data_IF_114335362337
#
_entry.id   IF_114335362337
#
_cell.length_a   1.000
_cell.length_b   1.000
_cell.length_c   1.000
_cell.angle_alpha   90.00
_cell.angle_beta   90.00
_cell.angle_gamma   90.00
#
_symmetry.space_group_name_H-M   'P 1'
#
loop_
_entity.id
_entity.type
_entity.pdbx_description
1 polymer ?
#
# COMPACT_ATOMS: atom_id res chain seq x y z
N UNK A 1 5.15 25.84 -7.16
CA UNK A 1 5.60 24.94 -6.26
C UNK A 1 4.24 24.92 -5.71
N UNK A 2 3.20 23.92 -5.79
CA UNK A 2 1.90 23.43 -4.37
C UNK A 2 2.76 22.59 -3.34
N UNK A 3 2.08 22.45 -2.64
CA UNK A 3 2.33 22.14 -0.87
C UNK A 3 2.30 20.07 -1.51
N UNK A 4 1.77 20.09 -2.55
CA UNK A 4 1.56 18.52 -2.65
C UNK A 4 2.76 18.00 -3.07
N UNK A 5 3.32 19.12 -4.19
CA UNK A 5 4.61 18.85 -4.90
C UNK A 5 6.06 18.83 -3.64
N UNK A 6 6.00 19.62 -2.41
CA UNK A 6 7.19 19.42 -1.56
C UNK A 6 6.59 18.20 -0.82
N UNK A 7 5.47 17.80 -0.60
CA UNK A 7 5.47 16.44 -0.04
C UNK A 7 5.71 15.22 -0.59
N UNK A 8 5.48 15.52 -2.36
CA UNK A 8 5.93 14.22 -2.77
C UNK A 8 7.39 14.10 -2.59
N UNK A 9 7.85 15.36 -2.99
CA UNK A 9 9.35 15.42 -2.84
C UNK A 9 10.42 14.85 -1.88
N UNK A 10 9.71 15.08 -0.49
CA UNK A 10 10.19 15.09 0.47
C UNK A 10 9.68 13.60 0.60
N UNK A 11 8.29 12.71 0.52
CA UNK A 11 8.39 11.77 0.88
C UNK A 11 9.45 10.61 -0.19
N UNK A 12 9.48 10.82 -1.59
CA UNK A 12 10.95 10.19 -2.14
C UNK A 12 12.23 10.10 -1.51
N UNK A 13 12.65 11.65 -1.23
CA UNK A 13 13.84 11.33 -0.54
C UNK A 13 14.36 10.72 0.83
N UNK A 14 12.86 10.38 1.79
CA UNK A 14 12.87 10.00 2.52
C UNK A 14 12.63 8.18 2.13
N UNK A 15 11.96 8.08 1.31
CA UNK A 15 12.11 7.05 0.94
C UNK A 15 13.65 6.25 0.37
N UNK A 16 14.33 7.12 -0.71
CA UNK A 16 15.50 6.76 -0.81
C UNK A 16 16.65 6.25 0.37
N UNK A 17 16.79 7.51 1.58
CA UNK A 17 17.48 7.90 2.00
C UNK A 17 17.01 6.29 3.39
N UNK A 18 15.72 6.35 3.82
CA UNK A 18 15.43 4.72 4.52
C UNK A 18 16.17 3.40 3.67
N UNK A 19 15.69 3.41 2.04
CA UNK A 19 16.29 2.50 1.66
C UNK A 19 17.71 2.06 1.71
N UNK A 20 18.35 3.62 1.52
CA UNK A 20 19.99 3.21 1.57
C UNK A 20 20.32 3.09 3.23
N UNK A 21 19.57 3.62 4.45
CA UNK A 21 20.14 3.01 5.52
C UNK A 21 20.18 1.11 5.71
N UNK A 22 18.87 1.00 5.25
CA UNK A 22 18.35 -0.19 5.68
C UNK A 22 19.28 -1.39 4.69
N UNK A 23 19.07 -1.18 3.55
CA UNK A 23 20.23 -2.05 2.74
C UNK A 23 19.10 -2.62 1.82
N UNK A 24 19.55 -3.33 0.44
CA UNK A 24 19.15 -4.08 -0.63
C UNK A 24 17.99 -5.40 0.46
N UNK A 25 18.81 -6.26 0.73
CA UNK A 25 17.98 -7.17 1.30
C UNK A 25 16.46 -7.30 2.05
N UNK A 26 16.94 -5.78 2.98
CA UNK A 26 16.10 -5.90 4.22
C UNK A 26 14.55 -5.32 3.52
N UNK A 27 15.05 -3.73 2.20
CA UNK A 27 14.08 -3.06 2.24
C UNK A 27 13.12 -4.01 0.80
N UNK A 28 14.01 -4.78 -0.07
CA UNK A 28 13.34 -5.74 -1.10
C UNK A 28 12.42 -6.29 -0.47
N UNK A 29 12.62 -7.15 0.84
CA UNK A 29 11.68 -7.82 1.56
C UNK A 29 10.39 -6.89 2.24
N UNK A 30 10.64 -5.94 2.17
CA UNK A 30 10.04 -4.90 2.88
C UNK A 30 8.79 -4.43 1.85
N UNK A 31 9.30 -4.31 0.74
CA UNK A 31 8.90 -3.95 -0.50
C UNK A 31 7.67 -4.90 -1.36
N UNK A 32 8.40 -6.49 -1.56
CA UNK A 32 7.93 -7.10 -2.18
C UNK A 32 6.87 -7.74 -1.15
N UNK A 33 7.28 -7.71 0.91
CA UNK A 33 6.31 -8.44 1.61
C UNK A 33 4.71 -7.74 1.79
N UNK A 34 5.31 -6.23 1.79
CA UNK A 34 4.31 -5.15 1.66
C UNK A 34 3.06 -5.69 0.70
N UNK A 35 3.80 -5.66 -0.53
CA UNK A 35 2.45 -6.23 -1.33
C UNK A 35 1.74 -7.26 -1.35
N UNK A 36 2.96 -8.36 -1.15
CA UNK A 36 1.98 -9.50 -0.72
C UNK A 36 1.13 -9.44 0.29
N UNK A 37 1.21 -8.96 1.79
CA UNK A 37 0.06 -9.01 2.37
C UNK A 37 -0.99 -8.54 1.88
N UNK A 38 -0.91 -6.73 1.62
CA UNK A 38 -1.99 -6.62 1.03
C UNK A 38 -3.13 -7.36 0.06
N UNK A 39 -2.25 -8.26 -1.15
CA UNK A 39 -2.94 -9.38 -1.63
C UNK A 39 -3.36 -9.98 -1.06
N UNK A 40 -2.46 -10.71 -0.50
CA UNK A 40 -3.05 -11.72 0.43
C UNK A 40 -4.41 -11.29 1.46
N UNK A 41 -3.81 -10.10 1.95
CA UNK A 41 -5.34 -9.78 2.96
C UNK A 41 -6.74 -9.45 1.78
N UNK A 42 -6.60 -8.84 0.78
CA UNK A 42 -7.71 -8.89 -0.13
C UNK A 42 -8.40 -10.41 -0.27
N UNK A 43 -7.64 -11.34 -0.80
CA UNK A 43 -7.88 -12.49 -1.13
C UNK A 43 -8.84 -13.16 0.31
N UNK A 44 -8.03 -13.23 1.53
CA UNK A 44 -8.25 -13.61 2.62
C UNK A 44 -9.70 -12.74 3.30
N UNK A 45 -10.18 -11.48 2.85
CA UNK A 45 -10.97 -11.33 3.06
C UNK A 45 -12.24 -11.94 3.26
N UNK A 46 -12.61 -12.29 2.21
CA UNK A 46 -14.24 -13.10 1.79
C UNK A 46 -14.27 -14.16 2.68
N UNK A 47 -13.26 -15.10 3.08
CA UNK A 47 -13.67 -16.73 4.19
C UNK A 47 -13.59 -15.63 5.22
N UNK A 48 -13.09 -15.20 5.63
CA UNK A 48 -12.64 -14.11 7.38
C UNK A 48 -14.13 -13.47 7.39
N UNK A 49 -14.33 -12.76 6.68
CA UNK A 49 -16.00 -11.94 6.60
C UNK A 49 -16.99 -12.85 6.68
N UNK A 50 -16.83 -14.44 6.05
CA UNK A 50 -18.08 -14.79 6.57
C UNK A 50 -18.03 -15.52 7.86
N UNK A 51 -16.67 -16.45 8.32
CA UNK A 51 -16.49 -16.37 9.32
C UNK A 51 -17.01 -15.43 10.45
N UNK A 52 -16.85 -14.27 10.00
CA UNK A 52 -16.94 -13.11 10.93
C UNK A 52 -18.71 -12.97 11.26
N UNK A 53 -19.18 -13.03 10.21
CA UNK A 53 -20.66 -12.62 10.10
C UNK A 53 -21.55 -13.70 10.85
N UNK A 54 -20.25 -15.30 11.23
CA UNK A 54 -21.57 -16.08 11.77
C UNK A 54 -21.49 -16.37 13.16
N UNK A 55 -20.21 -15.60 13.61
CA UNK A 55 -19.79 -15.07 15.13
C UNK A 55 -20.23 -14.28 15.41
N UNK A 56 -20.08 -12.78 14.64
CA UNK A 56 -20.61 -11.59 15.71
C UNK A 56 -21.65 -10.87 14.98
N UNK A 57 -22.48 -10.94 15.49
CA UNK A 57 -24.36 -10.32 14.74
C UNK A 57 -24.14 -8.87 15.59
N UNK A 58 -23.28 -8.34 15.22
CA UNK A 58 -22.56 -6.76 15.70
C UNK A 58 -23.92 -5.81 14.79
N UNK A 59 -23.44 -6.31 13.93
CA UNK A 59 -23.93 -5.06 12.70
C UNK A 59 -25.60 -5.00 12.28
N UNK A 60 -26.31 -4.39 13.25
CA UNK A 60 -27.75 -4.26 12.66
C UNK A 60 -27.77 -2.34 12.78
N UNK A 61 -28.11 -2.49 11.36
CA UNK A 61 -28.45 -0.94 10.87
C UNK A 61 -29.79 -0.41 11.41
N UNK A 62 -30.25 0.56 11.71
CA UNK A 62 -31.30 0.72 12.63
C UNK A 62 -32.02 1.97 11.35
N UNK A 63 -32.52 2.30 11.03
CA UNK A 63 -32.99 3.84 10.40
C UNK A 63 -33.11 3.61 8.75
N UNK A 64 -32.76 4.64 8.25
CA UNK A 64 -32.86 4.84 6.92
C UNK A 64 -31.96 3.26 6.03
N UNK A 65 -30.97 3.07 6.78
CA UNK A 65 -30.67 1.77 6.58
C UNK A 65 -31.11 0.03 6.64
N UNK A 66 -31.92 0.07 7.82
CA UNK A 66 -32.82 -1.08 8.12
C UNK A 66 -33.04 -1.84 6.69
N UNK A 67 -32.69 -3.26 6.95
CA UNK A 67 -32.82 -3.88 5.69
C UNK A 67 -31.49 -4.24 4.57
N UNK A 68 -30.97 -3.41 4.72
CA UNK A 68 -30.43 -3.27 3.04
C UNK A 68 -28.91 -4.19 4.06
N UNK A 69 -29.28 -5.06 3.48
CA UNK A 69 -28.15 -6.64 3.55
C UNK A 69 -26.74 -6.46 2.76
N UNK A 70 -26.85 -6.17 1.88
CA UNK A 70 -25.35 -5.62 1.27
C UNK A 70 -24.45 -4.76 1.92
N UNK A 71 -24.94 -3.72 2.94
CA UNK A 71 -24.24 -3.44 3.20
C UNK A 71 -23.28 -3.76 4.66
N UNK A 72 -24.27 -4.44 5.18
CA UNK A 72 -23.87 -5.68 6.06
C UNK A 72 -22.64 -6.56 5.34
N UNK A 73 -22.74 -6.84 4.42
CA UNK A 73 -21.54 -7.90 3.83
C UNK A 73 -21.05 -6.74 3.88
N UNK A 74 -20.67 -5.43 2.92
CA UNK A 74 -19.63 -4.86 2.77
C UNK A 74 -19.05 -4.28 4.49
N UNK A 75 -19.34 -4.10 5.52
CA UNK A 75 -19.06 -4.28 6.58
C UNK A 75 -18.21 -5.07 7.14
N UNK A 76 -18.47 -6.61 6.93
CA UNK A 76 -18.04 -7.61 7.38
C UNK A 76 -16.63 -7.71 6.95
N UNK A 77 -16.65 -7.52 5.51
CA UNK A 77 -15.45 -7.64 4.39
C UNK A 77 -14.33 -6.87 4.77
N UNK A 78 -14.84 -5.02 4.98
CA UNK A 78 -13.93 -4.17 5.42
C UNK A 78 -13.28 -4.86 6.87
N UNK A 79 -14.17 -5.24 7.66
CA UNK A 79 -13.37 -6.05 9.11
C UNK A 79 -12.15 -6.76 9.05
N UNK A 80 -12.80 -7.86 8.11
CA UNK A 80 -11.88 -8.71 7.88
C UNK A 80 -10.60 -8.72 7.09
N UNK A 81 -11.00 -7.27 6.12
CA UNK A 81 -9.72 -7.30 5.34
C UNK A 81 -8.47 -6.70 6.36
N UNK A 82 -9.44 -5.37 7.49
CA UNK A 82 -8.00 -5.24 8.46
C UNK A 82 -7.61 -5.85 9.40
N UNK A 83 -8.42 -6.97 9.45
CA UNK A 83 -8.09 -8.07 10.53
C UNK A 83 -6.83 -8.91 9.69
N UNK A 84 -7.34 -9.19 8.78
CA UNK A 84 -6.40 -9.78 7.78
C UNK A 84 -5.04 -9.24 7.73
N UNK A 85 -5.25 -7.75 7.17
CA UNK A 85 -3.87 -6.97 7.30
C UNK A 85 -2.85 -6.75 8.39
N UNK A 86 -3.80 -7.06 9.50
CA UNK A 86 -2.87 -6.76 10.67
C UNK A 86 -2.30 -8.20 11.00
N UNK A 87 -3.06 -9.22 11.05
CA UNK A 87 -2.33 -10.65 10.98
C UNK A 87 -1.40 -10.68 10.17
N UNK A 88 -1.00 -10.55 8.97
CA UNK A 88 -0.19 -10.44 8.03
C UNK A 88 0.76 -9.60 8.09
N UNK A 89 0.99 -8.34 8.65
CA UNK A 89 1.46 -7.04 8.79
C UNK A 89 2.41 -7.75 10.00
N UNK A 90 1.90 -8.68 11.06
CA UNK A 90 2.87 -9.23 12.23
C UNK A 90 3.80 -10.27 11.83
N UNK A 91 2.94 -10.96 10.90
CA UNK A 91 4.27 -11.86 10.08
C UNK A 91 4.98 -11.42 9.54
N UNK A 92 4.94 -10.36 8.54
CA UNK A 92 5.93 -9.37 7.58
C UNK A 92 6.84 -9.15 8.88
N UNK A 93 6.86 -8.24 9.71
CA UNK A 93 7.14 -7.82 10.46
C UNK A 93 8.50 -8.75 11.33
N UNK A 94 7.87 -9.94 11.71
CA UNK A 94 8.95 -11.22 11.81
C UNK A 94 9.89 -11.72 11.05
N UNK A 95 9.33 -11.57 9.71
CA UNK A 95 10.59 -12.25 8.46
C UNK A 95 11.30 -10.54 8.39
N UNK A 96 11.11 -9.44 8.14
CA UNK A 96 11.83 -8.51 8.24
C UNK A 96 12.91 -8.18 9.37
N UNK A 97 12.54 -8.90 10.55
CA UNK A 97 13.43 -9.30 11.45
C UNK A 97 14.74 -10.08 11.17
N UNK A 98 13.98 -10.89 10.39
CA UNK A 98 14.66 -11.94 10.21
C UNK A 98 15.89 -11.53 9.15
N UNK A 99 15.33 -11.35 8.07
CA UNK A 99 15.88 -10.49 6.68
C UNK A 99 16.88 -9.45 7.40
N UNK A 100 16.78 -8.68 8.72
CA UNK A 100 17.88 -7.33 8.30
C UNK A 100 19.26 -8.41 9.32
N UNK A 101 19.18 -9.45 10.05
CA UNK A 101 19.74 -10.52 10.81
C UNK A 101 21.01 -10.88 9.13
N UNK A 102 20.15 -11.30 8.72
CA UNK A 102 21.07 -11.67 6.83
C UNK A 102 21.67 -10.68 6.30
N UNK A 103 21.58 -9.79 6.33
CA UNK A 103 21.92 -8.28 5.94
C UNK A 103 23.09 -8.16 6.92
N UNK A 104 22.83 -8.03 7.91
CA UNK A 104 24.04 -8.01 8.94
C UNK A 104 24.96 -8.82 9.01
N UNK A 105 24.65 -9.82 8.29
CA UNK A 105 25.75 -10.85 8.42
C UNK A 105 26.27 -10.78 7.23
N UNK A 106 26.02 -10.45 6.02
CA UNK A 106 26.40 -9.91 4.66
C UNK A 106 27.38 -8.93 4.63
N UNK A 107 27.15 -7.70 5.04
CA UNK A 107 27.69 -6.69 5.41
C UNK A 107 28.78 -6.76 6.26
N UNK A 108 29.09 -7.96 7.49
CA UNK A 108 30.40 -8.20 7.93
C UNK A 108 31.98 -8.29 6.83
N UNK A 109 31.23 -8.70 5.45
CA UNK A 109 32.10 -8.69 4.21
C UNK A 109 32.15 -7.53 3.63
N UNK A 110 33.06 -6.14 3.90
CA UNK A 110 33.44 -5.28 3.71
C UNK A 110 32.75 -4.83 2.08
N UNK A 111 32.94 -5.65 1.54
CA UNK A 111 33.03 -5.65 -0.18
C UNK A 111 31.39 -5.33 -0.57
N UNK A 112 30.39 -5.77 0.25
CA UNK A 112 29.18 -5.78 -0.01
C UNK A 112 28.31 -4.73 0.39
N UNK A 113 28.85 -4.10 1.80
CA UNK A 113 28.22 -3.12 2.49
C UNK A 113 27.70 -1.63 1.01
N UNK A 114 28.66 -1.33 0.41
CA UNK A 114 28.45 -0.56 -0.45
C UNK A 114 27.25 -0.22 -1.54
N UNK A 115 27.78 -1.55 -2.55
CA UNK A 115 27.11 -2.04 -3.03
C UNK A 115 25.13 -2.26 -2.99
N UNK A 116 25.24 -3.07 -1.63
CA UNK A 116 23.93 -2.82 -0.93
C UNK A 116 22.85 -1.84 -0.61
N UNK A 117 23.68 -0.66 0.10
CA UNK A 117 22.97 0.42 0.54
C UNK A 117 22.64 0.96 -0.83
N UNK A 118 23.18 1.44 -2.38
CA UNK A 118 23.24 2.14 -3.36
C UNK A 118 21.79 0.95 -3.91
N UNK A 119 21.75 0.06 -3.62
CA UNK A 119 20.79 -0.64 -4.17
C UNK A 119 19.25 -0.72 -3.70
N UNK A 120 19.88 -0.59 -2.23
CA UNK A 120 18.39 -0.31 -1.29
C UNK A 120 18.09 0.93 -1.60
N UNK A 121 18.88 2.02 -1.79
CA UNK A 121 18.22 3.08 -1.94
C UNK A 121 17.43 3.14 -3.62
N UNK A 122 17.56 2.90 -4.43
CA UNK A 122 17.28 2.34 -5.67
C UNK A 122 15.40 1.57 -5.22
N UNK A 123 15.97 0.39 -4.23
CA UNK A 123 14.39 -0.22 -4.35
C UNK A 123 13.44 0.80 -2.94
N UNK A 124 13.96 1.73 -2.09
CA UNK A 124 13.18 2.60 -1.78
C UNK A 124 12.43 3.65 -2.30
N UNK A 125 13.39 4.28 -3.99
CA UNK A 125 12.76 5.32 -4.22
C UNK A 125 11.68 4.48 -5.53
N UNK A 126 12.11 3.61 -5.94
CA UNK A 126 10.51 2.33 -6.72
C UNK A 126 9.35 2.36 -5.57
N UNK A 127 9.83 2.23 -4.56
CA UNK A 127 8.64 1.36 -3.27
C UNK A 127 8.51 3.34 -2.95
N UNK A 128 8.88 3.93 -2.61
CA UNK A 128 8.31 5.69 -2.41
C UNK A 128 7.22 6.00 -3.68
N UNK A 129 7.25 5.95 -4.94
CA UNK A 129 6.72 6.13 -6.14
C UNK A 129 5.54 5.41 -6.35
N UNK A 130 5.46 4.24 -5.57
CA UNK A 130 4.68 2.92 -5.68
C UNK A 130 3.51 3.69 -4.72
N UNK A 131 3.82 3.71 -3.86
CA UNK A 131 2.96 4.18 -2.31
C UNK A 131 2.70 5.83 -2.72
N UNK A 132 3.37 6.31 -3.72
CA UNK A 132 2.50 7.79 -4.15
C UNK A 132 1.58 7.86 -4.52
N UNK A 133 1.73 6.88 -5.91
CA UNK A 133 0.95 6.69 -6.65
C UNK A 133 -0.45 6.37 -6.08
N UNK A 134 -0.19 4.93 -5.17
CA UNK A 134 -1.89 4.48 -4.47
C UNK A 134 -2.26 5.48 -3.83
N UNK A 135 -1.54 6.39 -3.01
CA UNK A 135 -2.27 7.89 -2.18
C UNK A 135 -2.82 8.80 -2.83
N UNK A 136 -2.02 9.22 -4.34
CA UNK A 136 -2.55 10.14 -5.17
C UNK A 136 -3.82 9.80 -6.18
N UNK A 137 -3.73 8.62 -6.24
CA UNK A 137 -5.02 7.85 -6.71
C UNK A 137 -5.87 7.87 -5.96
N UNK A 138 -6.21 7.43 -4.85
CA UNK A 138 -7.14 7.35 -3.76
C UNK A 138 -7.40 8.48 -3.04
N UNK A 139 -6.56 9.45 -3.39
CA UNK A 139 -7.01 11.29 -3.35
C UNK A 139 -8.04 11.37 -4.95
N UNK A 140 -7.97 11.28 -5.70
CA UNK A 140 -7.97 11.71 -6.86
C UNK A 140 -9.43 11.04 -7.22
N UNK A 141 -10.08 10.27 -6.66
CA UNK A 141 -11.28 9.60 -6.37
C UNK A 141 -12.34 10.69 -6.45
N UNK A 142 -13.57 10.58 -7.51
CA UNK A 142 -14.37 11.80 -7.12
C UNK A 142 -15.17 11.61 -5.51
N UNK A 143 -15.50 10.50 -4.95
CA UNK A 143 -16.00 10.98 -3.31
C UNK A 143 -15.10 12.03 -2.60
N UNK A 144 -13.37 12.08 -2.66
CA UNK A 144 -12.26 12.78 -1.63
C UNK A 144 -12.50 14.27 -1.96
N UNK A 145 -12.54 14.31 -3.78
CA UNK A 145 -12.03 15.66 -4.08
C UNK A 145 -11.29 16.74 -3.64
N UNK A 146 -9.98 16.08 -3.45
CA UNK A 146 -9.16 17.01 -3.37
C UNK A 146 -8.14 18.02 -4.33
N UNK A 147 -8.84 19.24 -4.48
CA UNK A 147 -8.53 19.98 -5.31
C UNK A 147 -7.36 20.24 -5.50
N UNK A 148 -6.38 20.52 -4.92
CA UNK A 148 -4.84 20.59 -5.00
C UNK A 148 -4.27 19.93 -5.94
N UNK A 149 -4.64 18.39 -5.85
CA UNK A 149 -4.00 17.45 -6.98
C UNK A 149 -3.78 17.94 -8.23
N UNK A 150 -5.09 18.14 -8.60
CA UNK A 150 -5.07 18.88 -10.09
C UNK A 150 -4.42 19.82 -10.51
N UNK A 151 -3.62 20.86 -9.46
CA UNK A 151 -2.45 21.66 -9.54
C UNK A 151 -1.26 21.63 -9.38
N UNK A 152 -1.01 19.96 -9.11
CA UNK A 152 0.59 19.60 -8.74
C UNK A 152 1.46 18.85 -10.29
N UNK A 153 1.96 19.36 -10.38
CA UNK A 153 2.61 19.04 -11.75
C UNK A 153 3.70 17.61 -11.46
N UNK A 154 3.76 17.30 -10.21
CA UNK A 154 4.42 15.96 -9.74
C UNK A 154 3.19 14.78 -9.41
N UNK A 155 2.22 15.48 -8.81
CA UNK A 155 0.86 14.62 -9.07
C UNK A 155 0.18 13.91 -9.83
N UNK A 156 0.26 14.91 -11.53
CA UNK A 156 -0.25 14.34 -12.46
C UNK A 156 1.16 13.25 -13.44
N UNK A 157 2.38 13.61 -13.21
CA UNK A 157 3.46 13.47 -14.01
C UNK A 157 3.35 11.62 -13.36
N UNK A 158 3.13 11.97 -11.61
CA UNK A 158 3.15 10.32 -11.05
C UNK A 158 2.09 9.19 -11.61
N UNK A 159 0.90 10.43 -11.77
CA UNK A 159 -0.59 9.39 -12.08
C UNK A 159 -0.24 9.33 -13.49
N UNK A 160 0.21 9.85 -14.36
CA UNK A 160 -0.25 10.11 -15.77
C UNK A 160 1.05 9.31 -16.32
N UNK A 161 2.18 8.99 -15.97
CA UNK A 161 3.34 8.66 -16.54
C UNK A 161 4.23 6.59 -15.80
N UNK A 162 3.31 6.29 -15.07
CA UNK A 162 3.29 5.14 -14.54
C UNK A 162 2.46 4.22 -15.33
N UNK A 163 3.37 4.08 -16.66
CA UNK A 163 2.03 2.89 -17.67
C UNK A 163 1.37 1.31 -17.11
N UNK A 164 2.48 1.03 -16.30
CA UNK A 164 1.52 -0.42 -15.69
C UNK A 164 0.51 -0.31 -14.43
N UNK A 165 0.46 0.88 -13.88
CA UNK A 165 -0.31 0.75 -12.85
C UNK A 165 -1.78 1.94 -13.60
N UNK A 166 -1.66 2.76 -14.34
CA UNK A 166 -2.34 3.27 -14.93
C UNK A 166 -3.74 2.43 -15.73
N UNK A 167 -2.70 1.51 -16.29
CA UNK A 167 -3.34 0.59 -17.30
C UNK A 167 -4.70 -0.52 -16.73
N UNK A 168 -4.22 -0.88 -15.21
CA UNK A 168 -4.62 -1.32 -14.06
C UNK A 168 -6.22 -0.11 -13.55
N UNK A 169 -5.87 0.76 -13.37
CA UNK A 169 -6.81 1.66 -12.75
C UNK A 169 -7.67 2.21 -13.30
N UNK A 170 -7.49 2.66 -14.65
CA UNK A 170 -8.51 2.69 -16.45
C UNK A 170 -9.07 1.55 -16.28
N UNK A 171 -8.61 0.27 -16.03
CA UNK A 171 -9.54 -0.95 -16.02
C UNK A 171 -10.58 -1.11 -14.87
N UNK A 172 -9.87 -0.33 -13.74
CA UNK A 172 -11.12 -0.33 -12.67
C UNK A 172 -12.26 0.59 -12.70
N UNK A 173 -11.98 1.90 -13.03
CA UNK A 173 -12.35 3.31 -13.48
C UNK A 173 -13.57 2.64 -14.43
N UNK A 174 -12.88 1.89 -15.65
CA UNK A 174 -14.26 1.51 -16.42
C UNK A 174 -15.24 0.69 -15.84
N UNK A 175 -15.04 -0.78 -15.32
CA UNK A 175 -15.88 -1.11 -14.28
C UNK A 175 -16.78 -0.34 -13.50
N UNK A 176 -16.52 0.95 -12.47
CA UNK A 176 -17.34 1.11 -11.96
C UNK A 176 -17.89 2.53 -12.64
N UNK A 177 -17.77 2.87 -13.88
CA UNK A 177 -18.98 3.62 -14.69
C UNK A 177 -19.73 2.86 -15.33
N UNK A 178 -19.49 1.91 -15.67
CA UNK A 178 -20.59 0.59 -16.22
C UNK A 178 -21.56 0.11 -15.46
N UNK A 179 -21.70 0.49 -13.86
CA UNK A 179 -22.32 0.27 -12.97
C UNK A 179 -23.47 2.06 -12.30
#
# INVERSE_FOLDING_TARGET
>A
MNIVDIIIIVSIVLGVLIGFVRGFFKETVIFIGTILVVVLAFVLKNPLSLILYKNLPFFKFKGIFEGISTLNILMYEILAFIIALAILSIALTIIIKISGIIEKILKLTIVLALPSKLLGAIVGFIQSIVVLYVFLFLLSLPILRVPYIKDSKYAQMILEKTPVISKVTDGLVKTFNEI
#
